data_IF_247521129873
#
_entry.id   IF_247521129873
#
_cell.length_a   1.000
_cell.length_b   1.000
_cell.length_c   1.000
_cell.angle_alpha   90.00
_cell.angle_beta   90.00
_cell.angle_gamma   90.00
#
_symmetry.space_group_name_H-M   'P 1'
#
loop_
_entity.id
_entity.type
_entity.pdbx_description
1 polymer ?
#
# COMPACT_ATOMS: atom_id res chain seq x y z
N UNK A 1 -5.22 -4.01 -19.30
CA UNK A 1 -5.81 -2.04 -19.36
C UNK A 1 -6.78 -2.10 -19.29
N UNK A 2 -7.63 -0.90 -18.66
CA UNK A 2 -8.63 -0.68 -18.35
C UNK A 2 -9.82 -0.65 -20.01
N UNK A 3 -9.01 0.34 -20.77
CA UNK A 3 -10.02 -0.18 -22.70
C UNK A 3 -10.11 -1.69 -23.04
N UNK A 4 -9.13 -2.17 -22.48
CA UNK A 4 -9.31 -3.75 -23.38
C UNK A 4 -10.22 -4.51 -22.76
N UNK A 5 -10.38 -4.28 -21.42
CA UNK A 5 -11.40 -5.18 -20.38
C UNK A 5 -12.81 -4.31 -21.06
N UNK A 6 -13.00 -3.23 -20.93
CA UNK A 6 -14.13 -2.35 -21.60
C UNK A 6 -14.48 -2.75 -22.52
N UNK A 7 -13.89 -3.21 -23.87
CA UNK A 7 -13.78 -3.62 -25.26
C UNK A 7 -14.44 -5.41 -25.20
N UNK A 8 -13.49 -5.92 -23.95
CA UNK A 8 -13.85 -7.42 -24.20
C UNK A 8 -15.28 -7.65 -23.64
N UNK A 9 -15.87 -6.71 -22.50
CA UNK A 9 -17.44 -6.51 -21.82
C UNK A 9 -18.33 -5.88 -22.74
N UNK A 10 -17.76 -5.17 -23.67
CA UNK A 10 -19.33 -4.63 -25.01
C UNK A 10 -19.49 -5.65 -25.56
N UNK A 11 -17.94 -6.39 -25.86
CA UNK A 11 -18.37 -8.16 -27.16
C UNK A 11 -19.15 -8.93 -25.95
N UNK A 12 -18.88 -9.39 -24.50
CA UNK A 12 -19.29 -10.51 -24.18
C UNK A 12 -21.17 -10.40 -24.02
N UNK A 13 -21.32 -8.62 -23.81
CA UNK A 13 -22.25 -7.99 -23.98
C UNK A 13 -23.52 -8.50 -24.80
N UNK A 14 -22.51 -7.81 -26.12
CA UNK A 14 -23.55 -8.16 -27.25
C UNK A 14 -23.17 -9.26 -27.55
N UNK A 15 -22.68 -10.28 -27.34
CA UNK A 15 -23.31 -11.90 -27.66
C UNK A 15 -24.02 -12.66 -27.33
N UNK A 16 -23.86 -12.29 -25.62
CA UNK A 16 -25.35 -12.65 -24.69
C UNK A 16 -26.44 -12.32 -25.58
N UNK A 17 -26.78 -10.88 -26.03
CA UNK A 17 -28.09 -10.44 -26.39
C UNK A 17 -28.33 -10.95 -27.75
N UNK A 18 -27.63 -11.23 -28.50
CA UNK A 18 -27.31 -11.41 -29.62
C UNK A 18 -28.01 -13.18 -29.50
N UNK A 19 -27.38 -13.73 -28.69
CA UNK A 19 -27.37 -15.27 -28.72
C UNK A 19 -29.03 -14.93 -28.10
N UNK A 20 -29.81 -14.59 -27.28
CA UNK A 20 -30.51 -14.62 -26.60
C UNK A 20 -32.07 -14.14 -27.66
N UNK A 21 -31.50 -13.02 -28.65
CA UNK A 21 -32.44 -12.45 -29.66
C UNK A 21 -32.54 -13.61 -30.79
N UNK A 22 -32.08 -15.07 -30.51
CA UNK A 22 -31.67 -15.81 -31.91
C UNK A 22 -30.90 -16.43 -32.68
N UNK A 23 -29.50 -15.32 -32.55
CA UNK A 23 -28.42 -15.61 -33.24
C UNK A 23 -28.64 -14.87 -34.53
N UNK A 24 -29.29 -14.19 -35.51
CA UNK A 24 -29.66 -13.91 -36.55
C UNK A 24 -28.62 -12.96 -36.29
N UNK A 25 -28.34 -12.99 -38.03
CA UNK A 25 -27.32 -11.97 -38.57
C UNK A 25 -25.79 -11.75 -37.53
N UNK A 26 -25.17 -10.89 -37.91
CA UNK A 26 -23.94 -10.73 -37.39
C UNK A 26 -24.16 -10.06 -35.94
N UNK A 27 -23.48 -10.10 -34.98
CA UNK A 27 -23.31 -9.35 -33.67
C UNK A 27 -23.40 -7.93 -33.74
N UNK A 28 -23.64 -7.09 -33.14
CA UNK A 28 -23.10 -5.68 -33.33
C UNK A 28 -23.38 -4.58 -32.13
N UNK A 29 -22.03 -4.62 -31.68
CA UNK A 29 -21.74 -3.84 -30.47
C UNK A 29 -22.75 -2.57 -30.50
N UNK A 30 -23.63 -2.08 -29.42
CA UNK A 30 -24.80 -1.19 -29.54
C UNK A 30 -23.78 0.00 -28.95
N UNK A 31 -24.89 1.17 -28.26
CA UNK A 31 -24.00 2.21 -28.09
C UNK A 31 -24.45 1.65 -26.13
N UNK A 32 -25.72 0.93 -25.92
CA UNK A 32 -25.70 0.37 -25.12
C UNK A 32 -24.99 -0.53 -24.35
N UNK A 33 -24.41 -1.33 -25.29
CA UNK A 33 -23.49 -2.52 -24.64
C UNK A 33 -21.99 -1.74 -24.05
N UNK A 34 -21.58 -0.84 -24.85
CA UNK A 34 -20.53 -0.09 -24.59
C UNK A 34 -20.56 0.70 -23.87
N UNK A 35 -21.81 1.37 -23.02
CA UNK A 35 -22.33 2.35 -21.76
C UNK A 35 -22.03 1.66 -20.84
N UNK A 36 -22.56 0.29 -20.90
CA UNK A 36 -22.55 -0.66 -20.15
C UNK A 36 -21.17 -1.18 -19.58
N UNK A 37 -20.67 -1.94 -20.49
CA UNK A 37 -19.27 -1.75 -20.11
C UNK A 37 -18.04 -1.25 -19.53
N UNK A 38 -18.06 0.13 -20.04
CA UNK A 38 -17.76 1.22 -19.73
C UNK A 38 -18.23 1.66 -18.04
N UNK A 39 -19.22 1.05 -17.24
CA UNK A 39 -19.80 1.37 -16.37
C UNK A 39 -19.46 0.49 -15.59
N UNK A 40 -19.12 -0.84 -15.53
CA UNK A 40 -18.60 -1.91 -15.16
C UNK A 40 -17.32 -1.57 -14.60
N UNK A 41 -16.97 -1.49 -15.88
CA UNK A 41 -15.18 -0.85 -15.71
C UNK A 41 -14.22 0.22 -15.14
N UNK A 42 -15.38 1.77 -14.83
CA UNK A 42 -15.28 2.17 -13.96
C UNK A 42 -15.36 1.78 -12.70
N UNK A 43 -16.56 0.96 -12.19
CA UNK A 43 -16.90 0.73 -10.78
C UNK A 43 -15.20 -0.63 -10.29
N UNK A 44 -15.20 -1.15 -11.37
CA UNK A 44 -13.91 -1.86 -11.33
C UNK A 44 -12.96 -1.01 -10.58
N UNK A 45 -12.65 -0.04 -11.43
CA UNK A 45 -11.50 1.08 -10.94
C UNK A 45 -11.36 1.50 -9.99
N UNK A 46 -12.83 1.97 -9.51
CA UNK A 46 -12.88 2.83 -8.30
C UNK A 46 -12.92 1.71 -7.31
N UNK A 47 -13.42 0.42 -7.14
CA UNK A 47 -13.25 -0.73 -6.24
C UNK A 47 -11.63 -0.64 -6.39
N UNK A 48 -10.70 -0.84 -7.06
CA UNK A 48 -9.47 -1.11 -7.01
C UNK A 48 -8.41 -0.28 -6.34
N UNK A 49 -8.95 0.92 -6.69
CA UNK A 49 -8.37 2.08 -5.91
C UNK A 49 -8.67 1.94 -4.31
N UNK A 50 -10.23 1.89 -4.06
CA UNK A 50 -10.36 1.47 -2.65
C UNK A 50 -9.57 0.53 -1.87
N UNK A 51 -9.00 -0.74 -2.43
CA UNK A 51 -8.97 -2.21 -2.13
C UNK A 51 -7.28 -1.61 -2.08
N UNK A 52 -6.61 -0.44 -2.66
CA UNK A 52 -5.40 -0.35 -2.64
C UNK A 52 -5.22 0.87 -1.28
N UNK A 53 -6.05 1.31 -1.25
CA UNK A 53 -5.99 2.39 -0.27
C UNK A 53 -5.81 1.54 1.30
N UNK A 54 -6.48 0.69 1.55
CA UNK A 54 -7.31 0.30 2.28
C UNK A 54 -5.77 -1.30 3.23
N UNK A 55 -5.27 -1.44 1.78
CA UNK A 55 -3.74 -2.09 2.11
C UNK A 55 -2.86 -1.47 2.08
N UNK A 56 -2.79 -0.14 1.71
CA UNK A 56 -1.76 0.54 2.57
C UNK A 56 -1.49 0.91 3.88
N UNK A 57 -2.97 0.64 4.47
CA UNK A 57 -2.93 1.30 5.63
C UNK A 57 -2.51 -0.27 6.47
N UNK A 58 -2.79 -1.48 6.13
CA UNK A 58 -2.43 -2.28 6.66
C UNK A 58 -0.60 -2.43 6.59
N UNK A 59 -0.19 -2.01 5.66
CA UNK A 59 1.22 -1.89 5.23
C UNK A 59 2.12 -1.09 6.29
N UNK A 60 1.25 0.15 6.23
CA UNK A 60 1.44 1.28 7.66
C UNK A 60 1.47 0.58 8.75
N UNK A 61 1.09 -0.26 9.10
CA UNK A 61 0.57 -0.76 10.41
C UNK A 61 1.88 -2.05 10.64
N UNK A 62 1.94 -2.29 9.39
CA UNK A 62 2.65 -3.53 9.04
C UNK A 62 3.95 -3.26 9.83
N UNK A 63 4.66 -2.05 8.76
CA UNK A 63 5.97 -1.56 8.75
C UNK A 63 6.27 -0.56 10.51
N UNK A 64 5.35 -0.26 10.81
CA UNK A 64 4.99 0.37 12.55
C UNK A 64 5.38 -0.52 13.09
N UNK A 65 4.79 -2.48 13.07
CA UNK A 65 5.26 -2.82 14.18
C UNK A 65 6.75 -3.27 13.78
N UNK A 66 6.90 -3.44 12.50
CA UNK A 66 8.36 -4.47 12.66
C UNK A 66 9.55 -3.67 12.76
N UNK A 67 9.02 -1.82 13.04
CA UNK A 67 9.71 -1.24 13.34
C UNK A 67 10.15 -1.16 14.98
N UNK A 68 8.60 -1.20 15.72
CA UNK A 68 8.72 -1.56 16.88
C UNK A 68 9.36 -2.86 17.37
N UNK A 69 9.16 -4.33 17.00
CA UNK A 69 9.96 -5.13 17.15
C UNK A 69 11.31 -5.00 16.67
N UNK A 70 11.77 -4.35 15.94
CA UNK A 70 13.39 -4.42 15.74
C UNK A 70 13.85 -3.45 17.18
N UNK A 71 13.30 -2.13 17.65
CA UNK A 71 14.06 -1.59 18.68
C UNK A 71 13.63 -2.50 19.55
N UNK A 72 12.45 -3.38 20.13
CA UNK A 72 12.03 -3.98 21.31
C UNK A 72 13.78 -5.11 21.19
N UNK A 73 14.17 -5.69 20.13
CA UNK A 73 15.06 -6.56 19.91
C UNK A 73 16.68 -5.98 19.98
N UNK A 74 16.89 -4.47 19.78
CA UNK A 74 18.21 -4.15 19.81
C UNK A 74 18.53 -3.74 21.65
N UNK A 75 19.32 -4.07 21.80
CA UNK A 75 20.34 -3.64 22.79
C UNK A 75 20.04 -2.45 23.49
N UNK A 76 20.17 -2.41 24.95
CA UNK A 76 19.58 -0.77 25.96
C UNK A 76 20.36 -0.08 25.73
N UNK A 77 21.88 -0.76 25.38
CA UNK A 77 23.23 0.33 25.72
C UNK A 77 23.71 0.69 24.17
N UNK A 78 23.29 0.29 23.35
CA UNK A 78 23.25 0.53 22.15
C UNK A 78 21.67 0.97 21.50
N UNK A 79 20.80 1.80 21.36
CA UNK A 79 19.69 2.31 20.39
C UNK A 79 20.23 2.23 19.11
N UNK A 80 19.05 1.91 17.99
CA UNK A 80 19.38 1.46 17.05
C UNK A 80 18.77 3.47 15.97
N UNK A 81 19.84 3.70 15.05
CA UNK A 81 19.45 4.68 14.30
C UNK A 81 18.35 4.73 13.02
N UNK A 82 18.00 5.55 12.37
CA UNK A 82 16.81 5.75 11.17
C UNK A 82 18.01 4.30 10.22
N UNK A 83 19.28 4.91 10.07
CA UNK A 83 19.86 3.57 9.06
C UNK A 83 19.80 2.21 9.79
N UNK A 84 19.84 2.18 10.70
CA UNK A 84 20.08 0.37 11.62
C UNK A 84 18.63 -0.08 11.54
N UNK A 85 17.64 0.72 11.84
CA UNK A 85 16.03 0.27 11.65
C UNK A 85 15.84 0.15 10.16
N UNK A 86 16.27 1.13 9.02
CA UNK A 86 15.95 0.88 7.76
C UNK A 86 16.70 -0.69 7.08
N UNK A 87 17.45 -0.69 7.86
CA UNK A 87 18.92 -1.90 6.87
C UNK A 87 18.27 -3.12 7.86
N UNK A 88 17.58 -2.79 9.14
CA UNK A 88 17.22 -3.93 9.86
C UNK A 88 15.48 -5.12 9.94
N UNK A 89 14.88 -3.83 9.25
CA UNK A 89 13.70 -4.07 9.50
C UNK A 89 13.02 -4.91 8.05
N UNK A 90 14.31 -4.92 7.04
CA UNK A 90 13.99 -5.06 5.64
C UNK A 90 12.52 -4.35 4.83
N UNK A 91 12.13 -3.54 5.46
CA UNK A 91 11.68 -2.31 4.43
C UNK A 91 11.94 -1.59 3.31
N UNK A 92 11.26 -2.34 1.86
CA UNK A 92 12.04 -1.55 1.01
C UNK A 92 12.81 -0.17 0.41
N UNK A 93 11.31 0.56 1.06
CA UNK A 93 11.59 1.89 0.63
C UNK A 93 12.01 2.89 1.90
N UNK A 94 12.77 3.72 1.58
CA UNK A 94 13.63 4.29 3.01
C UNK A 94 12.56 5.22 3.29
N UNK A 95 11.39 5.98 2.40
CA UNK A 95 10.46 6.61 2.74
C UNK A 95 9.44 6.20 3.99
N UNK A 96 8.83 4.88 3.44
CA UNK A 96 7.95 4.53 4.30
C UNK A 96 8.94 4.36 5.62
N UNK A 97 9.93 4.03 5.61
CA UNK A 97 10.53 4.01 6.99
C UNK A 97 10.72 5.09 8.09
N UNK A 98 10.98 5.92 7.31
CA UNK A 98 11.11 7.43 7.93
C UNK A 98 10.03 7.80 8.18
N UNK A 99 8.76 7.94 7.51
CA UNK A 99 7.33 8.09 8.05
C UNK A 99 6.88 7.22 8.81
N UNK A 100 7.10 5.93 9.06
CA UNK A 100 6.59 5.61 9.94
C UNK A 100 7.32 5.47 11.40
N UNK A 101 8.44 5.76 11.56
CA UNK A 101 9.06 6.12 12.72
C UNK A 101 8.83 7.55 13.30
N UNK A 102 8.30 8.48 12.21
CA UNK A 102 7.97 9.61 12.57
C UNK A 102 6.88 10.04 13.03
N UNK A 103 5.72 9.28 12.74
CA UNK A 103 4.39 8.39 13.42
C UNK A 103 4.75 8.00 14.76
N UNK A 104 5.16 6.86 14.83
CA UNK A 104 5.46 6.59 15.97
C UNK A 104 6.22 7.50 17.01
N UNK A 105 6.60 8.40 17.18
CA UNK A 105 7.39 9.41 17.69
C UNK A 105 6.31 10.58 17.95
N UNK A 106 5.78 10.57 17.28
CA UNK A 106 4.41 11.87 17.23
C UNK A 106 3.45 10.96 18.18
N UNK A 107 3.16 9.55 17.89
CA UNK A 107 1.93 9.12 18.82
C UNK A 107 2.30 8.64 20.38
N UNK A 108 3.54 8.89 20.62
CA UNK A 108 4.49 8.80 21.82
C UNK A 108 5.13 7.55 21.83
N UNK A 109 4.93 6.63 20.53
CA UNK A 109 5.55 5.15 20.87
C UNK A 109 6.97 4.94 21.19
N UNK A 110 7.14 5.81 20.69
CA UNK A 110 9.02 5.82 20.52
C UNK A 110 9.42 7.28 21.00
N UNK A 111 10.64 7.29 21.69
CA UNK A 111 11.30 8.61 21.76
C UNK A 111 12.67 8.28 21.04
N UNK A 112 12.92 10.27 20.76
CA UNK A 112 14.59 9.97 20.16
C UNK A 112 15.42 10.21 21.27
N UNK A 113 16.60 9.71 21.43
CA UNK A 113 17.37 9.61 22.20
C UNK A 113 18.86 10.09 21.60
N UNK A 114 19.73 11.19 22.23
CA UNK A 114 21.06 10.80 21.58
C UNK A 114 21.95 9.81 21.84
N UNK A 115 22.50 9.26 20.77
CA UNK A 115 23.52 8.09 21.02
C UNK A 115 25.04 8.90 21.03
N UNK A 116 25.82 8.61 22.12
CA UNK A 116 27.36 9.42 21.53
C UNK A 116 28.31 8.14 21.62
N UNK A 117 29.10 8.15 20.58
CA UNK A 117 30.28 6.86 20.23
C UNK A 117 31.51 7.43 20.68
N UNK A 118 31.28 8.13 21.57
CA UNK A 118 32.85 8.93 22.12
C UNK A 118 33.49 9.19 21.23
N UNK A 119 33.70 8.93 20.22
CA UNK A 119 34.50 10.00 18.73
C UNK A 119 33.65 9.72 17.91
N UNK A 120 33.18 11.54 17.49
CA UNK A 120 32.21 11.70 16.04
C UNK A 120 31.04 12.18 16.82
N UNK A 121 30.32 12.91 16.01
CA UNK A 121 28.99 13.00 16.03
C UNK A 121 27.84 12.33 16.62
N UNK A 122 27.00 13.22 17.68
CA UNK A 122 25.75 12.51 18.03
C UNK A 122 25.14 11.92 17.40
N UNK A 123 24.97 10.39 17.51
CA UNK A 123 23.45 10.35 16.26
C UNK A 123 22.47 10.18 17.22
N UNK A 124 21.14 10.54 16.12
CA UNK A 124 19.72 10.11 16.44
C UNK A 124 19.40 8.53 16.80
N UNK A 125 19.10 8.36 17.63
CA UNK A 125 18.93 7.20 18.07
C UNK A 125 17.34 6.81 18.48
N UNK A 126 16.66 5.77 18.28
CA UNK A 126 15.17 5.69 18.94
C UNK A 126 15.15 4.32 19.77
N UNK A 127 14.01 4.43 20.98
CA UNK A 127 14.08 3.50 21.91
C UNK A 127 12.43 3.28 22.21
N UNK A 128 12.16 2.34 22.98
CA UNK A 128 10.44 2.41 23.22
C UNK A 128 10.39 3.20 24.53
N UNK A 129 9.24 3.62 24.59
CA UNK A 129 8.66 4.74 25.64
C UNK A 129 8.49 3.47 26.87
N UNK A 130 8.53 3.05 28.02
CA UNK A 130 8.29 1.79 28.80
C UNK A 130 7.36 2.85 29.48
N UNK A 131 6.55 2.21 29.59
CA UNK A 131 5.12 2.40 30.37
C UNK A 131 5.24 2.42 31.68
#
# INVERSE_FOLDING_TARGET
RLPVLTAKLALILTVMDWVEDGAKDSPRISVAHWARAQMLTEEYRASAHRLLSELNVSQDVKNEQKILDFIARAAKDRPPSKRDIHRGTGIKNRKDVNGAIDALVESGAVQTVERNIGRGPSTTAYVLVEE
#
